data_IF_854132188405
#
_entry.id   IF_854132188405
#
_cell.length_a   1.000
_cell.length_b   1.000
_cell.length_c   1.000
_cell.angle_alpha   90.00
_cell.angle_beta   90.00
_cell.angle_gamma   90.00
#
_symmetry.space_group_name_H-M   'P 1'
#
loop_
_entity.id
_entity.type
_entity.pdbx_description
1 polymer ?
#
# COMPACT_ATOMS: atom_id res chain seq x y z
N UNK A 1 42.61 -21.70 -35.27
CA UNK A 1 41.24 -22.58 -35.23
C UNK A 1 39.83 -21.85 -34.76
N UNK A 2 38.89 -20.81 -34.90
CA UNK A 2 37.87 -21.74 -36.51
C UNK A 2 36.75 -22.54 -35.71
N UNK A 3 35.85 -21.66 -35.11
CA UNK A 3 34.50 -22.30 -35.50
C UNK A 3 33.05 -20.95 -34.85
N UNK A 4 32.71 -19.99 -35.72
CA UNK A 4 31.69 -20.11 -36.70
C UNK A 4 30.34 -21.00 -36.65
N UNK A 5 29.55 -19.82 -36.44
CA UNK A 5 28.43 -20.02 -37.09
C UNK A 5 27.09 -20.66 -36.49
N UNK A 6 26.07 -19.81 -35.68
CA UNK A 6 24.59 -20.10 -36.58
C UNK A 6 23.58 -19.15 -36.30
N UNK A 7 23.47 -18.24 -37.29
CA UNK A 7 22.45 -17.20 -37.33
C UNK A 7 21.14 -17.51 -37.48
N UNK A 8 19.87 -17.28 -36.81
CA UNK A 8 18.89 -17.24 -36.58
C UNK A 8 17.86 -16.05 -36.83
N UNK A 9 17.77 -15.02 -38.31
CA UNK A 9 16.96 -13.93 -38.42
C UNK A 9 15.62 -15.18 -38.74
N UNK A 10 14.38 -14.88 -38.54
CA UNK A 10 13.20 -14.41 -39.24
C UNK A 10 12.72 -13.37 -38.46
N UNK A 11 12.06 -12.65 -39.30
CA UNK A 11 11.33 -11.65 -39.19
C UNK A 11 9.87 -11.97 -39.45
N UNK A 12 9.36 -11.27 -38.26
CA UNK A 12 7.50 -12.15 -38.71
C UNK A 12 6.40 -10.23 -37.77
N UNK A 13 6.58 -9.26 -38.73
CA UNK A 13 5.37 -8.32 -38.96
C UNK A 13 4.29 -8.92 -39.19
N UNK A 14 3.33 -9.08 -38.01
CA UNK A 14 1.71 -8.78 -38.75
C UNK A 14 0.73 -7.68 -37.37
N UNK A 15 0.39 -7.44 -38.31
CA UNK A 15 -0.70 -6.10 -38.21
C UNK A 15 -1.83 -6.71 -37.86
N UNK A 16 -2.63 -5.50 -37.39
CA UNK A 16 -3.97 -5.43 -37.07
C UNK A 16 -5.07 -6.09 -36.45
N UNK A 17 -5.64 -5.23 -35.44
CA UNK A 17 -7.37 -5.68 -34.93
C UNK A 17 -7.18 -5.58 -33.85
N UNK A 18 -8.42 -5.37 -33.10
CA UNK A 18 -9.60 -4.38 -33.48
C UNK A 18 -10.80 -3.61 -31.96
N UNK A 19 -11.08 -2.81 -32.06
CA UNK A 19 -12.17 -2.76 -30.74
C UNK A 19 -11.99 -1.52 -29.80
N UNK A 20 -11.67 -0.15 -29.95
CA UNK A 20 -12.25 0.81 -29.47
C UNK A 20 -13.89 0.85 -28.79
N UNK A 21 -13.74 1.06 -27.24
CA UNK A 21 -15.28 0.87 -26.56
C UNK A 21 -15.30 2.17 -25.87
N UNK A 22 -15.46 3.20 -26.35
CA UNK A 22 -15.20 4.44 -25.35
C UNK A 22 -17.13 4.32 -24.54
N UNK A 23 -17.02 4.33 -23.38
CA UNK A 23 -17.83 4.17 -22.23
C UNK A 23 -18.01 6.04 -21.83
N UNK A 24 -18.40 6.88 -22.48
CA UNK A 24 -19.15 8.28 -22.11
C UNK A 24 -20.62 7.71 -21.21
N UNK A 25 -19.78 7.77 -19.90
CA UNK A 25 -21.45 7.81 -19.16
C UNK A 25 -21.37 9.33 -18.62
N UNK A 26 -22.77 9.92 -19.04
CA UNK A 26 -22.81 11.53 -18.68
C UNK A 26 -23.62 11.54 -17.32
N UNK A 27 -22.45 12.57 -16.53
CA UNK A 27 -23.17 12.67 -15.01
C UNK A 27 -24.90 13.99 -15.40
N UNK A 28 -25.79 13.02 -14.91
CA UNK A 28 -26.10 14.01 -14.74
C UNK A 28 -26.88 14.23 -13.35
N UNK A 29 -26.68 15.67 -12.85
CA UNK A 29 -26.98 15.92 -11.25
C UNK A 29 -28.23 16.76 -11.99
N UNK A 30 -29.31 15.70 -11.02
CA UNK A 30 -30.47 17.05 -10.61
C UNK A 30 -31.45 16.20 -10.26
N UNK A 31 -32.21 16.57 -8.61
CA UNK A 31 -33.24 16.51 -8.14
C UNK A 31 -33.36 16.45 -6.63
N UNK A 32 -33.49 17.75 -6.02
CA UNK A 32 -33.55 18.27 -4.69
C UNK A 32 -35.34 17.98 -4.53
N UNK A 33 -35.14 16.80 -4.11
CA UNK A 33 -36.67 16.02 -3.62
C UNK A 33 -36.93 16.79 -2.05
N UNK A 34 -38.27 17.54 -2.09
CA UNK A 34 -38.94 17.80 -1.20
C UNK A 34 -39.10 17.07 -0.10
N UNK A 35 -39.27 17.45 1.19
CA UNK A 35 -39.40 16.82 2.59
C UNK A 35 -40.57 16.64 2.72
N UNK A 36 -41.62 15.96 2.26
CA UNK A 36 -42.87 15.86 3.01
C UNK A 36 -42.47 14.77 4.47
N UNK A 37 -42.59 16.43 5.47
CA UNK A 37 -42.68 15.21 6.89
C UNK A 37 -44.15 15.08 7.00
N UNK A 38 -43.93 13.38 7.04
CA UNK A 38 -44.87 12.21 7.91
C UNK A 38 -44.56 11.87 8.91
N UNK A 39 -45.41 12.89 9.74
CA UNK A 39 -45.96 12.30 11.35
C UNK A 39 -46.60 11.34 11.75
N UNK A 40 -45.68 10.45 12.63
CA UNK A 40 -45.96 8.82 12.74
C UNK A 40 -46.15 9.46 14.19
N UNK A 41 -47.31 8.91 14.69
CA UNK A 41 -47.74 9.18 16.18
C UNK A 41 -47.41 8.53 16.64
N UNK A 42 -45.81 7.97 17.28
CA UNK A 42 -45.30 6.60 17.57
C UNK A 42 -44.76 6.68 19.14
N UNK A 43 -45.44 6.49 20.19
CA UNK A 43 -44.24 6.74 21.90
C UNK A 43 -42.61 6.16 21.28
N UNK A 44 -42.48 7.51 21.48
CA UNK A 44 -40.62 7.34 21.62
C UNK A 44 -40.49 6.74 23.03
N UNK A 45 -39.91 5.43 23.13
CA UNK A 45 -39.45 4.83 24.07
C UNK A 45 -37.88 5.59 23.55
N UNK A 46 -37.08 6.34 24.41
CA UNK A 46 -35.79 6.72 24.50
C UNK A 46 -35.19 5.23 24.68
N UNK A 47 -34.78 4.63 23.59
CA UNK A 47 -33.82 3.64 23.77
C UNK A 47 -32.35 4.69 24.45
N UNK A 48 -31.65 4.40 25.33
CA UNK A 48 -30.09 4.85 25.56
C UNK A 48 -29.13 4.76 24.63
N UNK A 49 -28.85 6.07 24.39
CA UNK A 49 -27.97 6.89 23.44
C UNK A 49 -26.66 5.25 23.33
N UNK A 50 -26.50 5.28 22.48
CA UNK A 50 -25.38 3.84 22.29
C UNK A 50 -23.99 4.92 22.88
N UNK A 51 -23.55 4.75 24.08
CA UNK A 51 -22.15 5.15 24.28
C UNK A 51 -21.29 6.15 23.51
N UNK A 52 -21.16 7.15 23.39
CA UNK A 52 -20.33 8.48 22.67
C UNK A 52 -19.05 7.48 22.41
N UNK A 53 -18.76 7.16 21.19
CA UNK A 53 -17.33 6.30 20.51
C UNK A 53 -16.12 7.19 21.68
N UNK A 54 -15.57 6.24 22.44
CA UNK A 54 -14.31 6.45 22.76
C UNK A 54 -13.66 7.34 22.07
N UNK A 55 -13.01 8.38 22.47
CA UNK A 55 -11.92 9.20 21.51
C UNK A 55 -10.56 7.88 21.34
N UNK A 56 -10.05 8.13 20.28
CA UNK A 56 -9.20 7.27 20.14
C UNK A 56 -7.96 7.30 20.47
N UNK A 57 -8.10 6.82 21.56
CA UNK A 57 -6.37 6.72 22.43
C UNK A 57 -5.45 6.03 21.77
N UNK A 58 -4.17 6.91 21.53
CA UNK A 58 -3.49 5.70 20.85
C UNK A 58 -3.07 5.18 22.19
N UNK A 59 -2.75 3.83 22.42
CA UNK A 59 -2.28 3.49 23.62
C UNK A 59 -0.96 2.84 23.38
N UNK A 60 0.01 3.52 24.30
CA UNK A 60 1.96 3.39 23.87
C UNK A 60 1.90 1.87 24.13
N UNK A 61 3.23 1.66 22.51
CA UNK A 61 3.54 0.45 22.57
C UNK A 61 2.38 -0.74 21.89
N UNK A 62 1.51 -0.05 21.07
CA UNK A 62 0.45 -0.58 20.27
C UNK A 62 1.11 -0.25 18.52
N UNK A 63 0.24 -1.57 17.95
CA UNK A 63 1.05 -1.02 16.59
C UNK A 63 0.71 0.39 15.82
N UNK A 64 -0.56 1.30 16.06
CA UNK A 64 -0.99 2.54 15.94
C UNK A 64 -0.01 3.40 16.52
N UNK A 65 0.43 3.21 17.46
CA UNK A 65 1.59 3.76 18.85
C UNK A 65 2.56 4.11 17.37
N UNK A 66 2.74 2.69 16.71
CA UNK A 66 4.50 2.55 16.04
C UNK A 66 4.26 3.55 14.79
N UNK A 67 2.77 2.95 14.20
CA UNK A 67 2.45 4.25 12.98
C UNK A 67 2.58 5.38 12.77
N UNK A 68 1.81 5.99 13.58
CA UNK A 68 2.03 7.54 13.90
C UNK A 68 3.39 8.47 14.67
N UNK A 69 4.14 7.47 15.90
CA UNK A 69 5.09 8.29 16.26
C UNK A 69 6.16 8.14 15.61
N UNK A 70 5.97 7.21 14.84
CA UNK A 70 7.74 6.60 14.48
C UNK A 70 7.36 6.39 12.69
N UNK A 71 6.48 5.73 12.19
CA UNK A 71 6.28 5.80 10.91
C UNK A 71 6.96 4.05 10.76
N UNK A 72 6.11 3.43 9.82
CA UNK A 72 6.31 2.20 9.74
C UNK A 72 6.57 1.56 8.08
N UNK A 73 7.34 2.56 7.61
CA UNK A 73 7.52 2.73 5.99
C UNK A 73 9.27 3.29 6.08
N UNK A 74 9.18 2.45 5.06
CA UNK A 74 11.42 2.71 4.58
C UNK A 74 11.72 2.77 3.48
N UNK A 75 11.96 3.70 2.76
CA UNK A 75 11.57 4.11 1.32
C UNK A 75 13.95 3.69 0.28
N UNK A 76 13.43 3.60 -0.42
CA UNK A 76 14.80 3.08 -1.01
C UNK A 76 14.76 3.74 -2.66
N UNK A 77 15.79 3.88 -3.14
CA UNK A 77 16.03 4.45 -4.70
C UNK A 77 15.46 3.84 -5.66
N UNK A 78 15.37 4.15 -6.96
CA UNK A 78 14.77 3.16 -7.98
C UNK A 78 16.02 2.46 -8.30
N UNK A 79 15.20 1.21 -8.23
CA UNK A 79 16.41 -0.03 -8.67
C UNK A 79 17.45 -0.37 -7.20
N UNK A 80 17.11 0.27 -6.23
CA UNK A 80 17.88 -0.18 -5.30
C UNK A 80 17.49 -0.76 -4.66
N UNK A 81 18.01 -1.69 -3.39
CA UNK A 81 17.72 -2.12 -2.28
C UNK A 81 19.05 -2.19 -1.07
N UNK A 82 20.53 -1.21 -1.41
CA UNK A 82 21.08 -0.61 -0.11
C UNK A 82 20.19 0.74 0.47
N UNK A 83 20.33 0.62 1.29
CA UNK A 83 19.77 1.50 2.59
C UNK A 83 20.52 2.52 2.42
N UNK A 84 19.92 4.08 2.41
CA UNK A 84 20.15 5.03 2.27
C UNK A 84 20.45 5.86 3.94
N UNK A 85 21.36 6.73 3.88
CA UNK A 85 21.19 7.49 5.33
C UNK A 85 20.22 7.72 5.92
N UNK A 86 19.32 8.13 5.28
CA UNK A 86 18.00 8.47 5.68
C UNK A 86 16.80 7.36 5.76
N UNK A 87 17.21 6.57 5.30
CA UNK A 87 16.33 4.66 5.98
C UNK A 87 17.01 4.47 7.06
N UNK A 88 18.22 4.36 6.53
CA UNK A 88 18.85 3.82 8.00
C UNK A 88 18.51 4.20 9.45
N UNK A 89 18.26 5.95 9.28
CA UNK A 89 18.04 7.00 10.24
C UNK A 89 16.67 6.39 10.86
N UNK A 90 15.84 5.98 9.59
CA UNK A 90 14.31 5.70 10.08
C UNK A 90 14.71 4.13 11.16
N UNK A 91 15.01 3.24 10.09
CA UNK A 91 15.09 2.15 10.94
C UNK A 91 15.79 2.06 12.46
N UNK A 92 16.61 2.50 12.23
CA UNK A 92 17.11 2.91 13.73
C UNK A 92 16.29 3.69 15.24
N UNK A 93 14.89 4.58 14.86
CA UNK A 93 14.13 4.91 15.13
C UNK A 93 13.19 3.69 15.88
N UNK A 94 12.96 2.89 14.38
CA UNK A 94 12.30 1.68 14.49
C UNK A 94 12.42 0.71 15.18
N UNK A 95 14.19 0.14 15.38
CA UNK A 95 14.51 -0.42 16.06
C UNK A 95 14.45 -0.06 18.00
N UNK A 96 14.81 1.10 18.00
CA UNK A 96 14.32 2.01 19.24
C UNK A 96 13.32 1.48 19.68
N UNK A 97 11.93 1.72 19.13
CA UNK A 97 10.80 1.37 19.58
C UNK A 97 10.63 -0.05 20.21
N UNK A 98 10.81 -0.81 18.95
CA UNK A 98 10.75 -2.37 18.96
C UNK A 98 11.14 -2.81 20.42
N UNK A 99 12.72 -2.41 20.19
CA UNK A 99 13.05 -2.64 22.14
C UNK A 99 12.50 -1.78 23.15
N UNK A 100 11.86 -1.17 23.21
CA UNK A 100 11.39 -0.45 24.35
C UNK A 100 9.94 -1.50 24.50
N UNK A 101 9.70 -1.59 23.37
CA UNK A 101 8.26 -2.74 23.76
C UNK A 101 8.22 -3.95 22.72
N UNK A 102 8.69 -5.08 23.47
CA UNK A 102 9.59 -6.14 22.89
C UNK A 102 8.67 -7.21 23.01
N UNK A 103 7.14 -7.04 23.18
CA UNK A 103 6.40 -8.01 23.37
C UNK A 103 5.41 -8.02 21.71
N UNK A 104 6.43 -7.39 20.55
CA UNK A 104 5.20 -7.44 19.55
C UNK A 104 6.13 -8.42 18.67
N UNK A 105 5.45 -8.89 17.76
CA UNK A 105 5.66 -9.58 16.51
C UNK A 105 6.01 -8.98 15.22
N UNK A 106 6.62 -8.59 14.33
CA UNK A 106 6.76 -7.80 13.81
C UNK A 106 7.77 -8.72 11.98
N UNK A 107 6.45 -8.55 11.23
CA UNK A 107 7.00 -8.76 9.44
C UNK A 107 7.32 -7.69 8.82
N UNK A 108 8.60 -8.21 7.62
CA UNK A 108 9.24 -7.17 7.18
C UNK A 108 8.51 -7.55 6.09
N UNK A 109 8.37 -6.91 5.09
CA UNK A 109 7.60 -7.00 4.22
C UNK A 109 8.62 -5.79 2.76
N UNK A 110 8.71 -6.76 1.68
CA UNK A 110 9.82 -5.56 0.69
C UNK A 110 8.63 -5.34 -0.26
N UNK A 111 8.61 -4.14 -0.88
CA UNK A 111 7.81 -4.19 -2.15
C UNK A 111 8.76 -3.54 -3.23
N UNK A 112 8.57 -3.71 -4.60
CA UNK A 112 8.83 -2.60 -5.66
C UNK A 112 7.31 -2.17 -6.36
N UNK A 113 7.82 -1.02 -7.03
CA UNK A 113 6.47 -0.40 -7.92
C UNK A 113 6.76 -1.24 -9.11
N UNK A 114 5.62 -0.91 -10.18
CA UNK A 114 5.20 -2.33 -11.24
C UNK A 114 6.03 -1.97 -12.43
N UNK A 115 6.70 -1.16 -12.06
CA UNK A 115 7.80 -1.02 -13.60
C UNK A 115 9.11 -2.41 -13.50
N UNK A 116 8.84 -2.90 -14.37
CA UNK A 116 10.02 -4.03 -14.73
C UNK A 116 8.27 -5.56 -15.17
N UNK A 117 9.77 -6.43 -14.81
CA UNK A 117 8.76 -7.72 -14.95
C UNK A 117 8.26 -8.18 -13.03
N UNK A 118 7.12 -8.81 -13.16
CA UNK A 118 6.81 -9.17 -11.60
C UNK A 118 7.86 -10.06 -11.43
N UNK A 119 8.24 -10.80 -11.71
CA UNK A 119 9.78 -11.95 -11.28
C UNK A 119 10.93 -10.75 -10.60
N UNK A 120 10.95 -10.17 -11.63
CA UNK A 120 12.11 -9.20 -11.09
C UNK A 120 12.23 -8.27 -9.78
N UNK A 121 10.32 -7.65 -9.79
CA UNK A 121 10.02 -7.18 -8.99
C UNK A 121 9.71 -7.74 -7.41
N UNK A 122 9.47 -9.14 -7.25
CA UNK A 122 9.23 -9.69 -5.96
C UNK A 122 11.06 -10.27 -5.70
N UNK A 123 11.75 -10.32 -6.48
CA UNK A 123 13.06 -10.42 -6.16
C UNK A 123 14.03 -9.35 -5.74
N UNK A 124 14.08 -7.79 -5.93
CA UNK A 124 14.20 -7.22 -5.77
C UNK A 124 13.26 -6.46 -4.08
N UNK A 125 11.76 -6.93 -4.17
CA UNK A 125 11.44 -6.88 -2.62
C UNK A 125 11.66 -7.37 -1.80
N UNK A 126 12.37 -8.65 -1.98
CA UNK A 126 12.99 -9.90 -0.95
C UNK A 126 14.48 -9.38 -0.85
N UNK A 127 15.33 -8.58 -1.26
CA UNK A 127 16.78 -8.44 -1.16
C UNK A 127 16.37 -7.03 -0.43
N UNK A 128 14.99 -6.20 -0.64
CA UNK A 128 15.08 -4.39 0.49
C UNK A 128 14.49 -5.43 1.61
N UNK A 129 13.60 -6.34 1.89
CA UNK A 129 13.60 -7.12 3.05
C UNK A 129 14.55 -7.26 4.02
N UNK A 130 14.96 -8.35 3.56
CA UNK A 130 16.83 -8.59 3.94
C UNK A 130 17.63 -7.66 4.59
N UNK A 131 17.82 -6.83 3.33
CA UNK A 131 18.72 -5.47 3.68
C UNK A 131 17.97 -4.76 5.19
N UNK A 132 17.16 -4.33 5.11
CA UNK A 132 16.01 -3.64 6.67
C UNK A 132 16.28 -4.51 7.71
N UNK A 133 16.07 -5.85 7.37
CA UNK A 133 15.87 -7.31 8.65
C UNK A 133 17.78 -7.28 9.20
N UNK A 134 18.70 -7.02 8.08
CA UNK A 134 19.97 -7.33 8.51
C UNK A 134 20.78 -5.69 9.29
N UNK A 135 20.11 -4.72 9.24
CA UNK A 135 20.63 -3.81 9.93
C UNK A 135 20.91 -3.78 11.24
#
# INVERSE_FOLDING_TARGET
MRLRNLTYLLAGLFLVGACETTLEEKGSAQGIGELKAKTYGGQVTMKPRPPKPKGFSITPGSGRDFVVNVGDRVFFAVDKSNLSSEARAMLEKQVAWLKRYGNVNVTIEGHADERGTREYNLGLGERRANSAKDL
#
